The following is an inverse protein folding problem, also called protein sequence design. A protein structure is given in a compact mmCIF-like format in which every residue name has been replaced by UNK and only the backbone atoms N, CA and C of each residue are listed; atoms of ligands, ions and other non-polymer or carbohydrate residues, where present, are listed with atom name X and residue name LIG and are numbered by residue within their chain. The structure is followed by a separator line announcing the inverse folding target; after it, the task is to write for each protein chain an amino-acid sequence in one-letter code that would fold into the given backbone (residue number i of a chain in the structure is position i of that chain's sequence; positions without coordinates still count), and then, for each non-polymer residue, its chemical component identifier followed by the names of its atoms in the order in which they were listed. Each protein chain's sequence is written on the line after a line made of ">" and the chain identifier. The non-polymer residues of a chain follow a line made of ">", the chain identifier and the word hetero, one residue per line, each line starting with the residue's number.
data_IF_486249674179
#
_entry.id   IF_486249674179
#
_cell.length_a   1.000
_cell.length_b   1.000
_cell.length_c   1.000
_cell.angle_alpha   90.00
_cell.angle_beta   90.00
_cell.angle_gamma   90.00
#
_symmetry.space_group_name_H-M   'P 1'
#
loop_
_entity.id
_entity.type
_entity.pdbx_description
1 polymer ?
#
# COMPACT_ATOMS: atom_id res chain seq x y z
N UNK A 1 10.93 27.07 33.42
CA UNK A 1 10.02 26.27 33.45
C UNK A 1 10.96 24.54 33.27
N UNK A 2 10.87 23.55 34.11
CA UNK A 2 11.55 22.73 33.98
C UNK A 2 11.03 21.76 32.73
N UNK A 3 12.26 21.06 32.17
CA UNK A 3 12.23 20.15 30.88
C UNK A 3 10.56 19.80 31.02
N UNK A 4 10.13 18.91 31.76
CA UNK A 4 8.63 17.88 31.74
C UNK A 4 7.32 19.25 31.80
N UNK A 5 7.77 20.41 32.19
CA UNK A 5 7.17 21.58 32.50
C UNK A 5 6.45 22.08 30.74
N UNK A 6 7.60 21.76 29.93
CA UNK A 6 8.04 22.30 28.81
C UNK A 6 6.93 20.92 27.50
N UNK A 7 7.45 19.84 27.67
CA UNK A 7 7.05 18.64 27.50
C UNK A 7 5.27 18.59 27.59
N UNK A 8 4.88 18.73 29.11
CA UNK A 8 3.31 18.59 29.25
C UNK A 8 2.79 19.93 28.91
N UNK A 9 3.34 20.79 28.69
CA UNK A 9 2.45 21.96 27.89
C UNK A 9 2.65 21.83 26.25
N UNK A 10 3.22 21.19 25.86
CA UNK A 10 3.82 21.19 24.59
C UNK A 10 2.58 19.58 23.94
N UNK A 11 2.49 18.76 24.83
CA UNK A 11 2.10 17.45 24.71
C UNK A 11 -0.08 18.01 24.89
N UNK A 12 0.02 18.87 25.89
CA UNK A 12 -1.36 19.90 25.81
C UNK A 12 -2.15 20.72 24.58
N UNK A 13 -1.34 21.07 24.14
CA UNK A 13 -2.02 21.54 22.96
C UNK A 13 -1.83 20.74 21.60
N UNK A 14 -1.36 19.73 21.91
CA UNK A 14 -1.74 18.25 20.25
C UNK A 14 -2.95 17.53 21.40
N UNK A 15 -3.48 18.08 22.59
CA UNK A 15 -4.58 17.27 23.19
C UNK A 15 -4.22 16.15 23.70
N UNK A 16 -3.22 15.82 24.32
CA UNK A 16 -2.11 14.76 24.80
C UNK A 16 -2.18 14.94 26.43
N UNK A 17 -3.23 13.68 27.01
CA UNK A 17 -2.65 13.82 28.97
C UNK A 17 -1.63 13.33 28.90
N UNK A 18 -0.94 14.46 30.12
CA UNK A 18 -0.08 14.05 31.06
C UNK A 18 0.33 14.17 32.21
N UNK A 19 1.03 13.48 33.36
CA UNK A 19 1.09 13.12 34.24
C UNK A 19 2.33 12.91 34.83
N UNK A 20 3.22 13.91 35.81
CA UNK A 20 3.97 14.06 36.25
C UNK A 20 4.25 13.47 37.53
N UNK A 21 5.61 12.78 38.08
CA UNK A 21 5.77 12.09 39.52
C UNK A 21 7.04 12.33 39.64
N UNK A 22 7.75 13.19 40.30
CA UNK A 22 8.98 12.64 40.87
C UNK A 22 9.59 13.24 40.01
N UNK A 23 10.59 12.40 39.02
CA UNK A 23 11.61 12.47 37.94
C UNK A 23 11.05 11.91 36.56
N UNK A 24 10.08 11.69 36.99
CA UNK A 24 9.05 10.70 35.61
C UNK A 24 7.75 11.54 35.21
N UNK A 25 7.96 11.43 33.60
CA UNK A 25 6.64 11.81 33.02
C UNK A 25 6.14 10.62 32.95
N UNK A 26 4.24 10.61 33.16
CA UNK A 26 4.08 9.32 32.02
C UNK A 26 2.83 10.15 31.19
N UNK A 27 2.70 9.27 30.09
CA UNK A 27 1.96 9.69 29.13
C UNK A 27 0.86 8.51 29.17
N UNK A 28 0.03 8.38 28.97
CA UNK A 28 -1.45 7.38 28.63
C UNK A 28 -1.51 7.29 26.90
N UNK A 29 -1.06 6.12 26.55
CA UNK A 29 -1.66 6.29 25.10
C UNK A 29 -3.01 4.86 25.10
N UNK A 30 -3.04 4.22 25.86
CA UNK A 30 -4.65 2.95 26.04
C UNK A 30 -4.36 3.13 27.64
N UNK A 31 -5.74 2.03 27.84
CA UNK A 31 -5.77 1.32 29.07
C UNK A 31 -5.35 0.81 29.43
N UNK A 32 -4.59 0.04 28.77
CA UNK A 32 -3.03 -1.10 29.27
C UNK A 32 -1.59 -0.66 28.67
N UNK A 33 -1.38 1.02 27.88
CA UNK A 33 -0.23 1.18 27.65
C UNK A 33 0.29 2.52 27.69
N UNK A 34 1.34 2.99 28.24
CA UNK A 34 1.64 4.24 28.54
C UNK A 34 3.14 4.55 28.22
N UNK A 35 3.71 5.53 27.81
CA UNK A 35 4.69 6.22 27.73
C UNK A 35 5.23 6.34 28.86
N UNK A 36 6.39 5.73 29.32
CA UNK A 36 7.60 6.81 30.49
C UNK A 36 8.37 7.87 29.63
N UNK A 37 8.52 9.02 30.41
CA UNK A 37 9.58 9.98 30.27
C UNK A 37 10.58 9.60 31.84
N UNK A 38 11.85 9.24 31.55
CA UNK A 38 13.07 9.44 33.13
C UNK A 38 13.62 10.09 32.38
N UNK A 39 14.15 11.55 33.36
CA UNK A 39 14.76 12.55 33.12
C UNK A 39 16.73 12.11 33.33
N UNK A 40 17.74 12.27 32.55
CA UNK A 40 18.88 11.51 32.31
C UNK A 40 19.62 12.71 33.17
N UNK A 41 19.20 14.17 33.04
CA UNK A 41 20.65 15.17 33.53
C UNK A 41 19.52 16.15 33.82
N UNK A 42 19.56 16.96 34.94
CA UNK A 42 18.91 18.32 35.38
C UNK A 42 19.34 19.64 34.84
N UNK A 43 20.30 19.94 33.96
CA UNK A 43 21.13 20.87 33.04
C UNK A 43 20.66 20.67 32.11
N UNK A 44 20.95 19.37 31.45
CA UNK A 44 20.76 18.91 29.75
C UNK A 44 19.27 18.84 29.44
N UNK A 45 18.32 19.15 28.76
CA UNK A 45 17.38 18.45 28.18
C UNK A 45 17.58 17.19 27.62
N UNK A 46 17.28 15.92 28.05
CA UNK A 46 17.14 14.89 27.95
C UNK A 46 16.83 13.57 28.73
N UNK A 47 15.86 12.80 28.48
CA UNK A 47 14.91 11.83 28.84
C UNK A 47 15.12 10.49 27.94
N UNK A 48 15.06 9.54 29.04
CA UNK A 48 14.45 8.02 27.99
C UNK A 48 13.22 8.18 28.47
N UNK A 49 13.07 7.09 26.90
CA UNK A 49 11.55 6.94 26.69
C UNK A 49 11.70 5.41 26.93
N UNK A 50 10.48 5.17 27.57
CA UNK A 50 10.12 3.84 27.59
C UNK A 50 8.54 3.54 27.42
N UNK A 51 8.61 2.51 27.11
CA UNK A 51 6.83 1.93 26.87
C UNK A 51 6.85 1.08 28.06
N UNK A 52 5.69 1.28 28.52
CA UNK A 52 4.86 -0.18 29.59
C UNK A 52 3.52 -0.46 29.75
N UNK A 53 3.33 -1.41 30.17
CA UNK A 53 1.92 -1.05 30.37
C UNK A 53 1.81 -0.59 31.63
N UNK A 54 0.45 -0.01 31.38
CA UNK A 54 -0.53 1.32 32.54
C UNK A 54 -0.81 0.75 33.55
N UNK A 55 -1.07 -0.35 33.92
CA UNK A 55 -1.51 -1.24 35.40
C UNK A 55 -0.56 -2.29 36.15
N UNK A 56 0.26 -1.61 35.86
CA UNK A 56 1.77 -2.49 36.56
C UNK A 56 1.73 -1.86 37.42
N UNK A 57 2.00 -2.03 39.03
CA UNK A 57 2.42 -1.55 40.26
C UNK A 57 4.21 -1.36 39.99
N UNK A 58 4.42 -0.01 40.26
CA UNK A 58 6.01 -0.05 40.05
C UNK A 58 6.95 -1.17 40.93
N UNK A 59 6.12 -1.76 42.48
CA UNK A 59 6.29 -3.05 42.76
C UNK A 59 6.61 -4.32 42.32
N UNK A 60 6.35 -4.35 41.10
CA UNK A 60 6.00 -5.66 40.69
C UNK A 60 7.91 -5.83 39.96
N UNK A 61 7.98 -7.12 40.71
CA UNK A 61 9.97 -7.92 40.30
C UNK A 61 9.60 -8.26 38.55
N UNK A 62 8.71 -8.27 37.89
CA UNK A 62 7.93 -8.66 36.30
C UNK A 62 7.67 -7.34 35.51
N UNK A 63 8.14 -6.15 36.31
CA UNK A 63 8.17 -4.87 35.46
C UNK A 63 9.05 -4.36 33.90
N UNK A 64 8.03 -4.93 33.13
CA UNK A 64 8.44 -5.17 31.78
C UNK A 64 8.62 -3.66 30.66
N UNK A 65 8.97 -2.48 31.40
CA UNK A 65 9.29 -1.21 31.46
C UNK A 65 10.54 -1.79 30.02
N UNK A 66 10.43 -1.32 28.16
CA UNK A 66 10.95 -1.56 27.05
C UNK A 66 11.62 0.06 26.59
N UNK A 67 12.95 0.06 26.51
CA UNK A 67 13.70 1.61 26.54
C UNK A 67 13.36 1.54 25.30
N UNK A 68 12.73 2.27 24.12
CA UNK A 68 12.02 2.93 22.58
C UNK A 68 13.27 3.56 21.92
N UNK A 69 13.56 4.91 23.20
CA UNK A 69 14.40 6.47 22.05
C UNK A 69 14.67 6.94 23.44
N UNK A 70 15.38 7.97 22.92
CA UNK A 70 16.11 9.15 23.79
C UNK A 70 15.60 10.02 23.67
N UNK A 71 15.22 11.01 23.95
CA UNK A 71 14.73 12.27 23.22
C UNK A 71 16.18 13.50 23.97
N UNK A 72 15.97 15.05 23.33
CA UNK A 72 16.98 15.81 23.90
C UNK A 72 17.02 17.05 23.16
N UNK A 73 14.93 17.15 23.20
CA UNK A 73 14.47 18.19 22.83
C UNK A 73 12.62 18.27 23.12
N UNK A 74 12.13 18.76 23.51
CA UNK A 74 10.76 19.15 23.57
C UNK A 74 9.85 18.52 22.16
N UNK A 75 10.09 19.15 21.02
CA UNK A 75 10.01 18.65 19.86
C UNK A 75 9.97 17.10 19.33
N UNK A 76 11.27 16.68 20.16
CA UNK A 76 11.89 15.30 19.92
C UNK A 76 10.69 13.99 20.94
N UNK A 77 10.33 14.89 22.17
CA UNK A 77 9.63 14.04 22.62
C UNK A 77 8.30 14.37 22.16
N UNK A 78 7.24 15.08 22.15
CA UNK A 78 6.01 15.11 21.01
C UNK A 78 6.23 14.59 20.10
N UNK A 79 6.90 13.95 19.15
CA UNK A 79 7.58 13.62 17.83
C UNK A 79 7.11 12.20 18.04
N UNK A 80 8.07 11.58 19.50
CA UNK A 80 8.03 10.21 19.60
C UNK A 80 6.58 9.73 20.41
N UNK A 81 6.23 10.42 21.20
CA UNK A 81 4.58 10.26 21.55
C UNK A 81 3.95 10.14 20.44
N UNK A 82 3.27 10.87 19.68
CA UNK A 82 2.76 11.12 18.65
C UNK A 82 2.56 9.74 17.67
N UNK A 83 4.10 9.59 17.26
CA UNK A 83 4.16 8.40 16.45
C UNK A 83 3.60 7.34 17.19
N UNK A 84 4.15 6.67 18.35
CA UNK A 84 3.73 5.85 19.44
C UNK A 84 1.73 5.76 19.26
N UNK A 85 1.44 6.96 19.54
CA UNK A 85 -0.28 7.60 19.56
C UNK A 85 -0.57 6.65 18.05
N UNK A 86 -0.29 7.41 17.09
CA UNK A 86 -0.46 7.03 15.85
C UNK A 86 -0.54 5.90 15.51
N UNK A 87 0.58 4.96 15.56
CA UNK A 87 0.64 3.52 15.54
C UNK A 87 -0.59 2.83 16.27
N UNK A 88 -0.61 2.68 17.63
CA UNK A 88 -1.70 2.30 18.08
C UNK A 88 -3.00 2.88 17.85
N UNK A 89 -3.18 3.97 17.21
CA UNK A 89 -5.16 4.59 16.75
C UNK A 89 -5.01 3.52 15.64
N UNK A 90 -3.54 2.67 14.66
CA UNK A 90 -3.97 2.54 13.74
C UNK A 90 -4.22 0.60 13.96
N UNK A 91 -3.75 -0.09 14.57
CA UNK A 91 -4.16 -1.27 15.66
C UNK A 91 -5.45 -1.15 16.04
N UNK A 92 -6.09 -0.09 17.11
CA UNK A 92 -7.59 0.31 17.32
C UNK A 92 -8.46 -0.07 15.74
N UNK A 93 -8.03 0.68 14.80
CA UNK A 93 -9.04 1.07 13.75
C UNK A 93 -9.38 -0.57 13.16
N UNK A 94 -7.72 -0.96 13.31
CA UNK A 94 -7.87 -2.77 12.32
C UNK A 94 -8.39 -3.81 13.04
N UNK A 95 -8.69 -3.38 15.01
CA UNK A 95 -9.07 -4.56 15.72
C UNK A 95 -10.85 -3.80 15.58
N UNK A 96 -11.15 -2.93 15.53
CA UNK A 96 -12.55 -2.15 15.21
C UNK A 96 -13.00 -2.91 14.02
N UNK A 97 -12.46 -2.80 12.78
CA UNK A 97 -12.56 -3.48 11.17
C UNK A 97 -12.84 -4.85 11.75
N UNK A 98 -12.03 -5.84 12.32
CA UNK A 98 -12.09 -7.58 12.35
C UNK A 98 -13.43 -7.11 13.13
N UNK A 99 -13.59 -6.66 14.46
CA UNK A 99 -14.64 -6.88 14.92
C UNK A 99 -15.75 -6.93 14.79
N UNK A 100 -16.12 -5.73 13.75
CA UNK A 100 -17.77 -5.34 13.79
C UNK A 100 -17.93 -4.34 14.16
N UNK A 101 -17.04 -3.79 15.44
CA UNK A 101 -17.79 -2.81 16.47
C UNK A 101 -18.69 -1.92 16.20
N UNK A 102 -18.50 -1.47 14.91
CA UNK A 102 -19.66 -0.47 14.84
C UNK A 102 -20.34 -0.41 14.04
N UNK A 103 -21.67 -0.43 14.25
CA UNK A 103 -23.12 -0.73 13.98
C UNK A 103 -23.47 -0.61 11.94
N UNK A 104 -22.67 0.38 11.44
CA UNK A 104 -23.14 0.34 10.38
C UNK A 104 -21.89 -0.43 9.50
N UNK A 105 -20.80 -1.45 9.99
CA UNK A 105 -20.48 -2.22 9.33
C UNK A 105 -20.62 -3.88 9.99
N UNK A 106 -21.44 -3.85 11.06
CA UNK A 106 -22.27 -4.81 11.73
C UNK A 106 -22.30 -6.14 10.75
N UNK A 107 -22.48 -5.80 9.73
CA UNK A 107 -23.19 -6.98 8.57
C UNK A 107 -22.32 -7.19 7.83
N UNK A 108 -20.54 -6.75 7.80
CA UNK A 108 -19.37 -7.20 6.94
C UNK A 108 -18.75 -7.53 7.88
N UNK A 109 -18.02 -9.44 7.64
CA UNK A 109 -17.24 -9.70 8.01
C UNK A 109 -15.65 -9.23 7.53
N UNK A 110 -14.65 -9.15 8.49
CA UNK A 110 -13.45 -8.37 7.83
C UNK A 110 -12.60 -9.74 8.48
N UNK A 111 -11.29 -9.87 7.37
CA UNK A 111 -10.34 -10.93 7.56
C UNK A 111 -8.87 -9.88 6.96
N UNK A 112 -7.84 -10.13 8.39
CA UNK A 112 -6.25 -9.97 8.24
C UNK A 112 -6.04 -10.87 6.84
N UNK A 113 -5.43 -9.73 6.25
CA UNK A 113 -4.77 -10.35 4.68
C UNK A 113 -3.76 -11.31 5.69
N UNK A 114 -3.03 -12.19 5.12
CA UNK A 114 -1.72 -13.07 5.23
C UNK A 114 -0.39 -12.70 5.52
N UNK A 115 -0.45 -11.81 4.53
CA UNK A 115 1.16 -11.28 3.78
C UNK A 115 0.84 -9.86 4.30
N UNK A 116 0.03 -9.42 4.25
CA UNK A 116 -0.22 -7.55 5.18
C UNK A 116 -0.53 -7.64 6.21
N UNK A 117 -0.05 -7.34 7.64
CA UNK A 117 -1.10 -7.32 8.79
C UNK A 117 -1.65 -5.79 8.73
N UNK A 118 -1.48 -5.16 8.21
CA UNK A 118 -2.37 -3.57 8.19
C UNK A 118 -3.11 -3.17 7.01
N UNK A 119 -3.56 -4.84 6.19
CA UNK A 119 -4.58 -5.04 5.21
C UNK A 119 -6.03 -5.91 6.08
N UNK A 120 -6.79 -5.14 5.85
CA UNK A 120 -8.14 -5.95 5.75
C UNK A 120 -8.68 -6.23 4.37
N UNK A 121 -9.75 -7.12 4.57
CA UNK A 121 -10.60 -7.58 3.27
C UNK A 121 -11.94 -8.27 3.65
N UNK A 122 -12.77 -7.65 3.17
CA UNK A 122 -14.22 -7.98 3.24
C UNK A 122 -14.83 -8.32 1.67
N UNK A 123 -15.45 -9.94 2.12
CA UNK A 123 -16.16 -10.40 0.54
C UNK A 123 -17.36 -9.11 0.69
N UNK A 124 -17.70 -8.70 -0.64
CA UNK A 124 -19.21 -7.92 -0.47
C UNK A 124 -19.39 -8.25 -2.20
N UNK A 125 -20.43 -8.70 -2.31
CA UNK A 125 -21.48 -9.44 -3.60
C UNK A 125 -20.74 -10.93 -3.76
N UNK A 126 -21.02 -10.80 -5.38
CA UNK A 126 -20.39 -12.13 -5.65
C UNK A 126 -18.90 -12.59 -6.20
N UNK A 127 -18.57 -11.61 -6.58
CA UNK A 127 -17.21 -11.52 -6.74
C UNK A 127 -16.43 -10.20 -7.12
N UNK A 128 -16.83 -9.66 -5.76
CA UNK A 128 -16.38 -8.70 -5.27
C UNK A 128 -15.26 -8.45 -3.33
N UNK A 129 -14.51 -7.66 -3.36
CA UNK A 129 -14.05 -7.56 -1.85
C UNK A 129 -13.80 -5.61 -2.01
N UNK A 130 -13.72 -5.91 -0.42
CA UNK A 130 -13.19 -4.73 0.19
C UNK A 130 -11.74 -4.70 0.61
N UNK A 131 -10.87 -4.06 0.12
CA UNK A 131 -9.87 -4.27 0.78
C UNK A 131 -9.44 -2.47 1.69
N UNK A 132 -8.82 -2.62 3.05
CA UNK A 132 -8.78 -1.71 3.39
C UNK A 132 -7.37 -1.84 4.09
N UNK A 133 -6.72 -0.89 3.57
CA UNK A 133 -4.89 -0.56 4.21
C UNK A 133 -4.82 0.28 5.51
N UNK A 134 -4.65 0.20 6.20
CA UNK A 134 -4.60 1.24 7.75
C UNK A 134 -2.89 1.54 7.98
N UNK A 135 -1.97 2.48 7.79
CA UNK A 135 -0.96 2.89 7.89
C UNK A 135 -0.61 4.59 8.63
N UNK A 136 0.50 4.84 8.71
CA UNK A 136 0.66 5.85 9.72
C UNK A 136 1.78 6.69 8.89
N UNK A 137 0.90 7.71 7.68
CA UNK A 137 1.25 8.23 7.00
C UNK A 137 1.52 10.04 7.09
N UNK A 138 2.90 10.04 7.51
CA UNK A 138 3.44 11.83 8.27
C UNK A 138 3.45 11.83 9.44
N UNK A 139 3.35 10.98 9.92
CA UNK A 139 2.77 10.81 11.25
C UNK A 139 1.10 10.76 11.74
N UNK A 140 0.23 10.76 10.74
CA UNK A 140 -1.25 10.66 10.78
C UNK A 140 -1.72 9.39 10.40
N UNK A 141 -2.04 8.34 11.39
CA UNK A 141 -3.27 7.54 10.92
C UNK A 141 -4.22 7.70 9.98
N UNK A 142 -4.26 6.68 8.50
CA UNK A 142 -4.48 7.03 7.66
C UNK A 142 -4.89 5.44 6.73
N UNK A 143 -6.59 5.28 6.73
CA UNK A 143 -7.09 4.18 6.02
C UNK A 143 -7.48 4.49 4.49
N UNK A 144 -6.91 3.53 3.73
CA UNK A 144 -6.74 3.62 1.98
C UNK A 144 -8.21 2.85 1.75
N UNK A 145 -8.88 3.08 1.45
CA UNK A 145 -10.00 2.57 0.87
C UNK A 145 -9.86 1.53 -0.80
N UNK A 146 -10.33 0.52 -0.90
CA UNK A 146 -10.13 0.21 -2.74
C UNK A 146 -11.71 -1.07 -2.71
N UNK A 147 -12.02 -0.85 -3.44
CA UNK A 147 -13.12 -2.22 -3.76
C UNK A 147 -12.28 -2.97 -5.40
N UNK A 148 -12.29 -4.27 -5.29
CA UNK A 148 -11.83 -4.97 -5.87
C UNK A 148 -12.87 -6.11 -6.24
N UNK A 149 -12.98 -6.10 -7.83
CA UNK A 149 -13.55 -7.17 -8.50
C UNK A 149 -12.72 -8.29 -9.25
N UNK A 150 -12.77 -9.54 -8.00
CA UNK A 150 -12.51 -10.31 -9.39
C UNK A 150 -12.61 -10.61 -10.55
N UNK A 151 -11.67 -10.80 -11.78
CA UNK A 151 -12.41 -11.09 -12.90
C UNK A 151 -12.09 -12.61 -13.23
N UNK A 152 -13.36 -13.44 -14.21
CA UNK A 152 -13.28 -14.48 -14.34
C UNK A 152 -11.82 -15.10 -14.07
N UNK A 153 -11.43 -16.47 -13.61
CA UNK A 153 -9.85 -16.58 -13.88
C UNK A 153 -9.78 -16.78 -14.81
N UNK A 154 -8.55 -17.07 -14.96
CA UNK A 154 -7.33 -17.27 -16.07
C UNK A 154 -7.97 -18.77 -16.37
N UNK A 155 -8.61 -19.25 -15.47
CA UNK A 155 -9.58 -20.90 -16.54
C UNK A 155 -10.65 -20.36 -17.33
N UNK A 156 -11.20 -19.70 -16.56
CA UNK A 156 -12.47 -19.33 -17.46
C UNK A 156 -12.13 -18.28 -18.82
N UNK A 157 -11.58 -17.42 -18.49
CA UNK A 157 -10.98 -17.15 -19.81
C UNK A 157 -10.17 -17.62 -21.03
N UNK A 158 -9.44 -18.30 -20.41
CA UNK A 158 -8.84 -19.79 -20.86
C UNK A 158 -9.99 -20.82 -21.71
N UNK A 159 -10.93 -21.25 -21.11
CA UNK A 159 -12.00 -22.18 -21.49
C UNK A 159 -12.80 -21.46 -22.62
N UNK A 160 -12.70 -20.38 -22.27
CA UNK A 160 -13.72 -19.29 -23.48
C UNK A 160 -12.96 -19.36 -25.01
N UNK A 161 -11.90 -18.90 -25.14
CA UNK A 161 -10.82 -18.86 -26.04
C UNK A 161 -10.26 -19.75 -26.31
N UNK A 162 -10.19 -21.34 -25.89
CA UNK A 162 -10.51 -22.71 -26.31
C UNK A 162 -11.43 -22.79 -27.15
N UNK A 163 -12.79 -22.37 -26.50
CA UNK A 163 -13.99 -22.54 -27.16
C UNK A 163 -13.73 -22.46 -28.54
N UNK A 164 -14.01 -20.73 -28.58
CA UNK A 164 -13.78 -20.04 -29.75
C UNK A 164 -12.62 -20.70 -30.38
N UNK A 165 -11.15 -21.46 -30.51
CA UNK A 165 -10.36 -21.79 -31.27
C UNK A 165 -10.95 -22.99 -31.74
N UNK A 166 -12.04 -23.86 -30.82
CA UNK A 166 -12.55 -25.17 -31.43
C UNK A 166 -13.63 -25.03 -32.18
N UNK A 167 -14.35 -23.72 -32.01
CA UNK A 167 -15.38 -23.22 -32.69
C UNK A 167 -15.31 -22.58 -33.64
N UNK A 168 -14.47 -22.41 -34.67
CA UNK A 168 -13.72 -21.74 -35.34
C UNK A 168 -13.94 -22.54 -36.54
N UNK A 169 -14.28 -22.72 -37.38
CA UNK A 169 -14.53 -23.61 -38.79
C UNK A 169 -12.81 -23.99 -39.25
N UNK A 170 -13.13 -25.42 -39.47
CA UNK A 170 -11.71 -25.80 -39.52
C UNK A 170 -10.60 -25.41 -40.87
N UNK A 171 -11.26 -24.56 -41.65
CA UNK A 171 -10.32 -23.81 -42.80
C UNK A 171 -10.15 -22.48 -42.45
N UNK A 172 -10.35 -21.92 -41.51
CA UNK A 172 -9.48 -20.76 -41.33
C UNK A 172 -8.81 -21.10 -39.79
N UNK A 173 -7.29 -21.70 -39.85
CA UNK A 173 -6.91 -21.90 -39.01
C UNK A 173 -5.63 -20.69 -38.61
N UNK A 174 -5.98 -20.12 -37.34
CA UNK A 174 -5.32 -19.11 -36.89
C UNK A 174 -3.46 -19.53 -37.13
N UNK A 175 -2.86 -18.90 -37.28
CA UNK A 175 -1.20 -19.33 -37.45
C UNK A 175 -0.44 -19.45 -36.29
N UNK A 176 0.59 -20.32 -36.14
CA UNK A 176 1.02 -20.68 -34.81
C UNK A 176 1.20 -19.59 -34.04
N UNK A 177 1.60 -18.00 -34.90
CA UNK A 177 2.37 -16.80 -34.45
C UNK A 177 0.36 -16.11 -34.01
N UNK A 178 -0.13 -16.15 -34.25
CA UNK A 178 -1.37 -15.71 -33.80
C UNK A 178 -1.73 -16.19 -32.48
N UNK A 179 -2.00 -17.26 -32.60
CA UNK A 179 -2.13 -18.56 -31.83
C UNK A 179 -1.70 -17.59 -31.04
N UNK A 180 0.15 -17.96 -30.37
CA UNK A 180 0.68 -17.54 -29.88
C UNK A 180 1.25 -15.83 -29.08
N UNK A 181 0.30 -15.01 -29.93
CA UNK A 181 -0.25 -13.86 -29.23
C UNK A 181 -1.49 -13.71 -28.79
N UNK A 182 -2.77 -14.53 -29.27
CA UNK A 182 -3.81 -15.05 -28.15
C UNK A 182 -3.58 -15.21 -26.94
N UNK A 183 -2.92 -16.47 -26.58
CA UNK A 183 -2.12 -17.08 -25.34
C UNK A 183 -1.22 -16.27 -24.92
N UNK A 184 -0.53 -15.03 -25.53
CA UNK A 184 -0.02 -14.33 -24.81
C UNK A 184 -0.74 -13.63 -23.41
N UNK A 185 -1.82 -12.69 -24.76
CA UNK A 185 -2.74 -11.63 -24.56
C UNK A 185 -3.39 -11.92 -22.90
N UNK A 186 -3.84 -13.11 -23.02
CA UNK A 186 -5.14 -14.02 -21.52
C UNK A 186 -3.69 -13.98 -20.64
N UNK A 187 -2.46 -14.31 -20.67
CA UNK A 187 -1.57 -13.80 -19.48
C UNK A 187 -1.39 -12.74 -18.82
N UNK A 188 -1.38 -11.69 -19.90
CA UNK A 188 -1.50 -10.13 -19.19
C UNK A 188 -3.05 -9.71 -18.73
N UNK A 189 -4.00 -10.28 -19.17
CA UNK A 189 -5.61 -9.26 -18.91
C UNK A 189 -5.37 -9.70 -17.35
N UNK A 190 -6.27 -8.63 -16.82
CA UNK A 190 -6.44 -8.27 -15.20
C UNK A 190 -7.25 -9.22 -14.42
N UNK A 191 -6.44 -9.67 -13.61
CA UNK A 191 -7.29 -11.37 -12.59
C UNK A 191 -8.36 -10.30 -12.19
N UNK A 192 -8.18 -9.00 -11.68
CA UNK A 192 -8.61 -7.71 -10.61
C UNK A 192 -8.81 -6.65 -11.26
N UNK A 193 -10.31 -5.99 -11.10
CA UNK A 193 -10.36 -4.62 -11.30
C UNK A 193 -10.74 -3.92 -10.07
N UNK A 194 -9.78 -2.89 -9.79
CA UNK A 194 -9.32 -1.94 -8.79
C UNK A 194 -10.18 -0.36 -8.98
N UNK A 195 -11.31 -0.44 -7.86
CA UNK A 195 -11.53 1.31 -7.75
C UNK A 195 -11.66 1.66 -6.76
N UNK A 196 -10.77 2.74 -6.41
CA UNK A 196 -10.49 3.65 -5.60
C UNK A 196 -11.48 4.40 -4.95
N UNK A 197 -11.80 4.06 -3.27
CA UNK A 197 -12.54 4.34 -2.79
C UNK A 197 -12.22 6.20 -1.89
N UNK A 198 -10.62 6.14 -1.61
CA UNK A 198 -9.84 7.05 -1.17
C UNK A 198 -9.32 6.98 0.28
N UNK A 199 -8.90 7.71 0.68
CA UNK A 199 -7.59 8.19 1.73
C UNK A 199 -8.75 8.61 2.30
N UNK A 200 -8.78 8.23 4.08
CA UNK A 200 -9.35 8.73 5.31
C UNK A 200 -8.72 9.05 6.87
N UNK A 201 -8.51 9.94 6.79
CA UNK A 201 -7.66 10.88 8.22
C UNK A 201 -9.58 10.19 9.18
N UNK A 202 -10.47 10.24 8.74
CA UNK A 202 -11.62 10.34 10.09
C UNK A 202 -12.17 8.98 9.92
N UNK A 203 -12.05 8.26 10.92
CA UNK A 203 -12.46 6.92 11.04
C UNK A 203 -14.65 6.85 10.93
N UNK A 204 -15.01 7.90 11.58
CA UNK A 204 -16.36 7.92 11.52
C UNK A 204 -17.18 7.99 10.00
N UNK A 205 -15.74 8.43 8.95
CA UNK A 205 -16.51 8.76 7.69
C UNK A 205 -15.87 7.50 6.86
N UNK A 206 -14.87 6.85 7.34
CA UNK A 206 -14.51 5.50 6.82
C UNK A 206 -15.43 4.43 7.10
N UNK A 207 -15.93 4.27 7.89
CA UNK A 207 -17.17 3.68 8.39
C UNK A 207 -18.24 3.70 7.44
N UNK A 208 -18.66 5.45 7.11
CA UNK A 208 -19.92 5.45 6.65
C UNK A 208 -19.73 5.03 5.06
N UNK A 209 -18.78 5.07 4.83
CA UNK A 209 -18.00 4.70 3.06
C UNK A 209 -17.80 2.97 2.91
N UNK A 210 -18.07 2.37 4.04
CA UNK A 210 -17.78 1.26 3.97
C UNK A 210 -18.99 0.57 3.93
N UNK A 211 -19.75 0.93 4.58
CA UNK A 211 -21.62 0.71 4.57
C UNK A 211 -21.78 1.24 3.14
N UNK A 212 -21.53 2.31 2.70
CA UNK A 212 -22.19 2.59 1.53
C UNK A 212 -21.51 1.86 0.06
N UNK A 213 -20.11 1.71 0.49
CA UNK A 213 -19.72 0.26 -0.40
C UNK A 213 -20.00 -0.97 -0.33
N UNK A 214 -20.58 -1.71 0.38
CA UNK A 214 -21.32 -2.50 0.52
C UNK A 214 -22.09 -2.35 0.03
N UNK A 215 -23.56 -1.48 0.25
CA UNK A 215 -25.08 -1.32 -0.72
C UNK A 215 -24.76 -1.22 -2.15
N UNK A 216 -23.57 -0.86 -2.72
CA UNK A 216 -23.43 -0.38 -4.04
C UNK A 216 -22.52 -1.56 -4.47
N UNK A 217 -22.34 -2.03 -3.79
CA UNK A 217 -21.30 -3.82 -3.92
C UNK A 217 -21.83 -4.34 -5.59
N UNK A 218 -23.33 -4.60 -5.30
CA UNK A 218 -23.67 -4.91 -6.96
C UNK A 218 -23.82 -4.52 -8.04
N UNK A 219 -23.76 -3.60 -7.72
CA UNK A 219 -24.09 -2.28 -8.73
C UNK A 219 -22.94 -2.32 -9.56
N UNK A 220 -21.48 -1.52 -8.32
CA UNK A 220 -20.60 -1.38 -8.84
C UNK A 220 -19.71 -3.29 -10.11
N UNK A 221 -19.71 -3.88 -9.29
CA UNK A 221 -19.46 -5.54 -9.69
C UNK A 221 -20.01 -5.35 -11.34
N UNK A 222 -21.64 -5.11 -11.53
CA UNK A 222 -21.50 -4.94 -13.20
C UNK A 222 -21.28 -3.93 -13.97
N UNK A 223 -20.53 -2.53 -13.53
CA UNK A 223 -20.20 -1.79 -13.84
C UNK A 223 -18.63 -2.17 -14.23
N UNK A 224 -17.90 -2.49 -13.69
CA UNK A 224 -16.32 -3.39 -13.23
C UNK A 224 -16.26 -4.26 -13.96
N UNK A 225 -17.27 -4.98 -14.55
CA UNK A 225 -17.46 -6.63 -15.40
C UNK A 225 -16.56 -5.70 -16.62
N UNK A 226 -15.80 -6.70 -17.17
CA UNK A 226 -14.83 -7.30 -18.08
C UNK A 226 -15.57 -5.66 -19.67
N UNK A 227 -14.78 -5.09 -19.92
CA UNK A 227 -15.35 -4.35 -21.52
C UNK A 227 -15.02 -5.60 -22.54
N UNK A 228 -16.46 -6.02 -23.00
CA UNK A 228 -16.53 -6.58 -24.27
C UNK A 228 -16.00 -6.16 -25.13
N UNK A 229 -15.00 -6.71 -25.74
CA UNK A 229 -14.35 -5.64 -26.75
C UNK A 229 -15.08 -5.65 -28.24
N UNK A 230 -16.18 -6.64 -27.93
CA UNK A 230 -17.60 -6.07 -29.16
C UNK A 230 -17.99 -4.69 -28.87
N UNK A 231 -18.22 -4.47 -28.14
CA UNK A 231 -19.12 -3.26 -27.81
C UNK A 231 -18.62 -1.81 -28.45
N UNK A 232 -16.56 -2.09 -28.33
CA UNK A 232 -16.32 -0.34 -28.49
C UNK A 232 -15.18 -1.14 -29.09
N UNK A 233 -14.95 -1.03 -30.63
CA UNK A 233 -14.22 -1.50 -31.31
C UNK A 233 -12.80 -0.39 -31.54
N UNK A 234 -11.74 -0.83 -30.79
CA UNK A 234 -10.39 -0.24 -30.62
C UNK A 234 -10.41 0.85 -31.95
N UNK A 235 -10.26 2.21 -31.99
CA UNK A 235 -9.74 3.07 -32.98
C UNK A 235 -8.47 2.70 -33.92
N UNK A 236 -9.30 2.16 -35.11
CA UNK A 236 -8.49 2.00 -35.84
C UNK A 236 -6.89 2.89 -35.59
N UNK A 237 -6.16 4.02 -34.84
CA UNK A 237 -5.10 4.85 -34.63
C UNK A 237 -3.84 3.83 -34.32
N UNK A 238 -3.94 2.64 -34.00
CA UNK A 238 -2.36 1.88 -33.20
C UNK A 238 -2.18 0.67 -34.16
N UNK A 239 -2.87 0.64 -35.50
CA UNK A 239 -2.01 -0.03 -36.79
C UNK A 239 -1.04 0.99 -37.49
N UNK A 240 -0.26 1.98 -36.74
CA UNK A 240 0.68 2.86 -36.87
C UNK A 240 2.03 1.82 -36.84
N UNK A 241 1.81 0.68 -36.76
CA UNK A 241 3.61 -0.06 -36.80
C UNK A 241 3.21 -1.60 -37.78
N UNK A 242 2.26 -1.55 -38.86
CA UNK A 242 2.46 -2.26 -40.02
C UNK A 242 1.91 -3.55 -40.47
N UNK A 243 0.83 -3.76 -40.74
CA UNK A 243 0.67 -4.45 -41.30
C UNK A 243 1.76 -4.92 -42.48
N UNK A 244 2.63 -5.81 -41.97
CA UNK A 244 3.79 -6.11 -42.54
C UNK A 244 3.10 -7.19 -43.34
N UNK A 245 2.39 -6.72 -44.85
CA UNK A 245 2.23 -7.50 -46.02
C UNK A 245 3.08 -6.63 -47.14
N UNK A 246 4.50 -7.16 -46.68
CA UNK A 246 5.92 -7.24 -47.52
C UNK A 246 5.30 -8.26 -48.40
N UNK A 247 4.87 -8.17 -49.48
CA UNK A 247 5.19 -8.89 -50.64
C UNK A 247 6.37 -9.03 -50.76
N UNK A 248 6.93 -10.50 -50.91
CA UNK A 248 8.16 -10.92 -50.98
C UNK A 248 8.79 -10.84 -52.81
N UNK A 249 9.20 -9.85 -53.07
CA UNK A 249 10.16 -9.55 -54.44
C UNK A 249 11.31 -8.86 -54.07
N UNK A 250 12.07 -9.68 -54.30
CA UNK A 250 13.79 -9.32 -55.00
C UNK A 250 14.72 -8.07 -54.60
N UNK A 251 15.39 -7.43 -53.35
CA UNK A 251 16.21 -7.13 -53.56
C UNK A 251 17.75 -8.13 -53.86
N UNK A 252 18.19 -8.03 -54.56
CA UNK A 252 19.08 -8.61 -55.64
C UNK A 252 20.38 -8.20 -54.21
N UNK A 253 21.10 -9.25 -54.04
CA UNK A 253 22.87 -9.81 -53.75
C UNK A 253 23.63 -8.65 -54.36
N UNK A 254 24.26 -7.43 -53.97
CA UNK A 254 25.49 -6.89 -54.29
C UNK A 254 26.16 -6.83 -53.72
N UNK A 255 26.75 -7.25 -52.62
CA UNK A 255 28.03 -7.46 -51.49
C UNK A 255 29.11 -7.23 -52.04
N UNK A 256 29.81 -6.17 -52.88
CA UNK A 256 31.06 -5.90 -53.12
C UNK A 256 31.74 -4.73 -52.86
N UNK A 257 32.70 -5.21 -52.18
CA UNK A 257 34.09 -4.84 -51.32
C UNK A 257 33.85 -3.43 -50.95
N UNK A 258 34.37 -3.25 -50.13
CA UNK A 258 35.89 -2.31 -49.21
C UNK A 258 35.84 -2.68 -47.79
N UNK A 259 37.02 -3.64 -47.88
CA UNK A 259 37.56 -3.37 -46.30
C UNK A 259 38.48 -2.01 -46.28
N UNK A 260 38.57 -1.79 -45.33
CA UNK A 260 39.91 -0.83 -44.40
C UNK A 260 39.54 -0.54 -43.20
N UNK A 261 40.09 -0.99 -42.35
CA UNK A 261 41.40 0.01 -41.19
C UNK A 261 39.94 0.76 -39.96
N UNK A 262 39.60 -0.02 -39.06
CA UNK A 262 39.12 0.10 -37.73
C UNK A 262 39.97 0.41 -36.67
N UNK A 263 40.97 1.12 -36.69
CA UNK A 263 42.82 1.22 -35.97
C UNK A 263 41.57 1.93 -34.48
N UNK A 264 42.41 1.09 -33.61
CA UNK A 264 42.15 1.24 -32.17
C UNK A 264 42.34 2.66 -31.19
N UNK A 265 41.13 2.68 -30.66
CA UNK A 265 41.54 3.91 -29.43
C UNK A 265 40.55 3.20 -28.63
N UNK A 266 41.11 3.08 -27.56
CA UNK A 266 42.21 3.33 -26.61
C UNK A 266 41.87 3.84 -25.42
N UNK A 267 41.10 3.06 -24.16
CA UNK A 267 40.59 3.53 -22.77
C UNK A 267 42.45 3.23 -22.20
N UNK A 268 42.55 3.90 -21.13
CA UNK A 268 42.21 4.47 -20.11
C UNK A 268 42.96 5.63 -19.59
N UNK A 269 42.50 6.35 -18.43
CA UNK A 269 43.01 6.81 -17.84
C UNK A 269 42.07 8.04 -16.63
N UNK A 270 42.26 8.25 -15.40
CA UNK A 270 42.51 8.88 -14.06
C UNK A 270 42.28 9.77 -13.96
N UNK A 271 41.78 10.27 -12.45
CA UNK A 271 41.21 11.04 -11.27
C UNK A 271 41.92 12.16 -11.78
N UNK A 272 41.44 13.68 -11.80
CA UNK A 272 42.40 14.56 -11.51
C UNK A 272 41.72 15.02 -10.19
N UNK A 273 42.63 14.92 -8.82
CA UNK A 273 42.65 15.97 -7.72
C UNK A 273 43.03 17.30 -7.58
N UNK A 274 43.03 17.62 -6.88
CA UNK A 274 44.12 18.88 -6.71
C UNK A 274 43.54 20.48 -6.66
N UNK A 275 42.55 20.95 -6.14
CA UNK A 275 43.03 21.98 -4.91
C UNK A 275 43.35 23.01 -4.99
N UNK A 276 43.28 23.86 -4.37
CA UNK A 276 43.68 25.59 -4.25
C UNK A 276 43.08 26.85 -5.17
N UNK A 277 42.28 27.65 -4.39
CA UNK A 277 42.28 28.89 -4.21
C UNK A 277 40.71 29.56 -3.52
#
# INVERSE_FOLDING_TARGET
>A
MSFFEDIATALDAEGIESRVHDDTMFVPITSDLEIQFVEIDPVIPAANVYIAAADVDVDDEEFEARLVSVVFSVSDAVSTVASYVAEDQVVTVLEDLLEGTDERIADLEFFQDAFDPNLVRAEVGDNSELRVVVEVIDGVPTARVQFVVELGGYEDALDEIIGELWESDADDVLSEEDRQRLFADVLFEPTEEYLGLGEFVDFDKLFDVLSLAADQAADWEEQLDSFDDEDFPEPEIYDIFGEDDLDDEDVDDDFDDLDDDLDVLGEPDGPLAEDDR
#
